data_IF_128093147544
#
_entry.id   IF_128093147544
#
_cell.length_a   1.000
_cell.length_b   1.000
_cell.length_c   1.000
_cell.angle_alpha   90.00
_cell.angle_beta   90.00
_cell.angle_gamma   90.00
#
_symmetry.space_group_name_H-M   'P 1'
#
loop_
_entity.id
_entity.type
_entity.pdbx_description
1 polymer ?
#
# COMPACT_ATOMS: atom_id res chain seq x y z
N UNK A 1 1.77 -5.73 4.93
CA UNK A 1 1.50 -4.66 4.77
C UNK A 1 1.60 -3.35 3.80
N UNK A 2 2.93 -2.90 4.61
CA UNK A 2 3.58 -1.75 4.19
C UNK A 2 4.23 -1.79 2.39
N UNK A 3 5.63 -2.91 2.33
CA UNK A 3 5.43 -3.13 0.98
C UNK A 3 4.48 -3.28 -0.06
N UNK A 4 3.24 -3.85 0.16
CA UNK A 4 2.28 -3.50 -0.91
C UNK A 4 1.80 -2.78 -0.91
N UNK A 5 1.86 -1.62 0.00
CA UNK A 5 1.28 -0.23 -0.36
C UNK A 5 2.21 0.51 -1.01
N UNK A 6 3.90 0.12 -1.14
CA UNK A 6 4.69 0.49 -1.64
C UNK A 6 4.31 0.98 -3.28
N UNK A 7 4.47 -0.68 -3.37
CA UNK A 7 3.74 -1.07 -5.11
C UNK A 7 2.74 -0.64 -5.39
N UNK A 8 1.36 -0.35 -4.32
CA UNK A 8 0.27 -0.21 -5.47
C UNK A 8 0.23 1.40 -5.39
N UNK A 9 0.87 2.07 -4.68
CA UNK A 9 1.56 3.29 -4.95
C UNK A 9 2.25 4.06 -6.06
N UNK A 10 2.91 2.92 -6.40
CA UNK A 10 3.78 3.07 -7.58
C UNK A 10 2.99 3.35 -9.06
N UNK A 11 3.14 4.51 -10.07
CA UNK A 11 2.45 4.58 -11.14
C UNK A 11 1.94 3.24 -11.79
N UNK A 12 1.06 2.73 -12.31
CA UNK A 12 1.09 2.04 -13.30
C UNK A 12 1.89 1.47 -14.16
N UNK A 13 1.63 0.48 -15.13
CA UNK A 13 2.21 0.30 -16.27
C UNK A 13 1.40 -1.20 -16.30
N UNK A 14 1.74 -1.19 -18.25
CA UNK A 14 0.99 -2.69 -18.61
C UNK A 14 1.64 -3.45 -17.96
N UNK A 15 2.84 -4.00 -17.59
CA UNK A 15 3.42 -4.90 -16.96
C UNK A 15 3.54 -5.17 -15.63
N UNK A 16 3.35 -4.41 -14.65
CA UNK A 16 2.66 -4.16 -13.46
C UNK A 16 1.34 -4.38 -13.02
N UNK A 17 0.54 -4.49 -14.37
CA UNK A 17 -1.36 -4.72 -14.05
C UNK A 17 -1.52 -5.85 -12.90
N UNK A 18 -1.18 -6.97 -13.37
CA UNK A 18 -1.44 -7.90 -13.19
C UNK A 18 -1.55 -8.25 -11.59
N UNK A 19 -0.26 -7.87 -11.24
CA UNK A 19 0.71 -7.50 -9.89
C UNK A 19 -0.07 -6.80 -9.56
N UNK A 20 -0.27 -5.46 -9.57
CA UNK A 20 -0.94 -4.57 -8.69
C UNK A 20 -2.48 -4.89 -8.50
N UNK A 21 -3.17 -5.82 -9.49
CA UNK A 21 -4.51 -6.61 -9.26
C UNK A 21 -4.45 -7.40 -7.88
N UNK A 22 -3.65 -8.38 -7.64
CA UNK A 22 -3.09 -9.63 -6.95
C UNK A 22 -2.71 -8.76 -5.85
N UNK A 23 -2.25 -7.77 -5.97
CA UNK A 23 -1.66 -6.69 -4.39
C UNK A 23 -2.40 -6.31 -3.88
N UNK A 24 -3.20 -5.99 -4.87
CA UNK A 24 -4.84 -5.25 -3.88
C UNK A 24 -5.96 -5.98 -3.36
N UNK A 25 -5.80 -7.23 -3.72
CA UNK A 25 -7.19 -8.38 -3.43
C UNK A 25 -6.55 -8.93 -2.23
N UNK A 26 -4.85 -8.77 -1.97
CA UNK A 26 -4.36 -9.34 -1.48
C UNK A 26 -4.34 -8.80 0.15
N UNK A 27 -4.03 -7.33 -0.53
CA UNK A 27 -4.08 -6.16 0.71
C UNK A 27 -5.76 -6.13 1.45
N UNK A 28 -6.82 -6.21 0.99
CA UNK A 28 -8.00 -5.45 1.17
C UNK A 28 -8.48 -6.90 2.08
N UNK A 29 -8.39 -8.14 1.35
CA UNK A 29 -8.27 -9.77 2.61
C UNK A 29 -7.83 -9.25 4.12
N UNK A 30 -6.52 -8.86 3.85
CA UNK A 30 -5.68 -8.38 4.89
C UNK A 30 -6.14 -7.21 6.31
N UNK A 31 -6.28 -5.91 5.33
CA UNK A 31 -7.50 -5.27 5.86
C UNK A 31 -8.67 -5.67 6.53
N UNK A 32 -9.45 -6.56 6.23
CA UNK A 32 -10.65 -6.80 6.75
C UNK A 32 -10.70 -7.98 7.34
N UNK A 33 -9.88 -8.85 7.50
CA UNK A 33 -9.89 -10.25 8.19
C UNK A 33 -8.62 -10.42 9.18
N UNK A 34 -7.48 -9.28 9.11
CA UNK A 34 -6.50 -9.62 10.04
C UNK A 34 -6.16 -8.52 10.79
N UNK A 35 -6.29 -7.01 10.19
CA UNK A 35 -6.32 -5.89 11.22
C UNK A 35 -6.98 -5.43 11.84
N UNK A 36 -7.11 -4.91 13.32
CA UNK A 36 -8.00 -4.24 14.10
C UNK A 36 -7.40 -3.49 13.95
N UNK A 37 -8.94 -2.50 14.11
CA UNK A 37 -9.09 -0.52 13.57
C UNK A 37 -7.88 0.21 14.43
N UNK A 38 -7.36 -0.34 15.70
CA UNK A 38 -6.64 0.57 16.46
C UNK A 38 -5.24 0.10 15.62
N UNK A 39 -5.14 -0.93 15.28
CA UNK A 39 -4.03 -1.14 14.38
C UNK A 39 -3.83 -0.46 13.00
N UNK A 40 -4.86 0.16 12.10
CA UNK A 40 -4.80 0.81 11.45
C UNK A 40 -4.10 2.20 11.10
N UNK A 41 -3.14 2.01 10.01
CA UNK A 41 -2.19 3.62 9.65
C UNK A 41 -2.60 3.83 8.74
N UNK A 42 -2.91 4.92 7.66
CA UNK A 42 -2.80 5.34 6.43
C UNK A 42 -1.57 5.30 5.46
N UNK A 43 -1.91 4.74 4.27
CA UNK A 43 -0.96 4.39 3.28
C UNK A 43 -0.07 5.80 3.12
N UNK A 44 0.17 6.91 3.29
CA UNK A 44 1.43 8.17 3.50
C UNK A 44 1.81 7.96 4.91
N UNK A 45 1.22 7.50 5.95
CA UNK A 45 1.67 7.54 6.94
C UNK A 45 2.70 6.51 7.74
N UNK A 46 3.78 6.17 8.38
CA UNK A 46 4.85 5.29 9.14
C UNK A 46 3.65 4.32 9.73
N UNK A 47 3.96 3.03 9.81
CA UNK A 47 3.80 2.18 10.89
C UNK A 47 4.14 2.04 11.81
N UNK A 48 2.73 1.92 13.14
CA UNK A 48 2.78 1.71 14.46
C UNK A 48 4.48 1.35 14.97
N UNK A 49 5.41 1.66 15.60
CA UNK A 49 6.30 0.82 16.23
C UNK A 49 6.63 -0.43 16.43
N UNK A 50 5.15 -1.04 16.86
CA UNK A 50 5.13 -1.88 17.42
C UNK A 50 4.78 -3.11 16.33
N UNK A 51 5.11 -2.41 14.78
CA UNK A 51 5.14 -3.24 13.47
C UNK A 51 6.25 -2.70 12.67
N UNK A 52 7.62 -1.65 13.14
CA UNK A 52 8.30 -1.69 12.96
C UNK A 52 9.81 -2.71 13.09
N UNK A 53 9.99 -3.41 12.51
CA UNK A 53 11.25 -4.06 12.89
C UNK A 53 12.59 -3.52 13.09
N UNK A 54 12.86 -3.94 14.10
CA UNK A 54 14.41 -3.51 15.17
C UNK A 54 15.67 -3.48 13.90
N UNK A 55 15.56 -4.39 13.43
CA UNK A 55 16.41 -4.26 12.52
C UNK A 55 15.99 -3.92 11.06
N UNK A 56 15.65 -2.56 10.57
CA UNK A 56 15.96 -2.20 9.13
C UNK A 56 17.19 -1.87 8.79
N UNK A 57 17.64 -3.03 8.79
CA UNK A 57 19.17 -3.23 8.13
C UNK A 57 19.15 -2.43 7.01
N UNK A 58 19.87 -0.87 7.14
CA UNK A 58 20.00 -0.11 6.32
C UNK A 58 21.22 -0.64 5.04
N UNK A 59 20.93 -1.49 4.52
CA UNK A 59 21.64 -1.96 3.12
C UNK A 59 20.08 -0.77 2.22
N UNK A 60 20.67 0.48 2.48
CA UNK A 60 19.99 1.35 1.45
C UNK A 60 21.23 1.20 -0.28
N UNK A 61 21.00 -0.25 -0.78
CA UNK A 61 21.01 0.19 -1.56
C UNK A 61 20.01 1.51 -2.36
N UNK A 62 20.40 2.54 -2.23
CA UNK A 62 19.81 3.66 -2.74
C UNK A 62 19.63 3.47 -4.20
N UNK A 63 18.21 3.00 -4.69
CA UNK A 63 18.44 2.80 -6.04
C UNK A 63 18.36 3.89 -7.25
N UNK A 64 18.92 3.54 -8.05
CA UNK A 64 19.44 5.12 -8.81
C UNK A 64 18.09 5.68 -9.27
N UNK A 65 17.28 4.99 -9.38
CA UNK A 65 16.18 5.45 -9.82
C UNK A 65 14.53 4.91 -9.13
N UNK A 66 14.23 5.47 -8.22
CA UNK A 66 13.15 5.45 -7.36
C UNK A 66 11.76 5.33 -8.64
N UNK A 67 10.78 4.31 -8.71
CA UNK A 67 9.29 4.19 -9.27
C UNK A 67 9.11 5.65 -8.77
N UNK A 68 8.04 6.07 -10.06
CA UNK A 68 6.89 7.25 -10.12
C UNK A 68 5.78 6.54 -9.38
N UNK A 69 5.79 7.93 -8.14
CA UNK A 69 4.64 7.33 -7.35
C UNK A 69 2.99 8.33 -7.76
N UNK A 70 1.59 7.48 -7.47
CA UNK A 70 0.48 8.72 -7.58
C UNK A 70 0.74 9.89 -6.54
N UNK A 71 1.39 10.73 -6.56
CA UNK A 71 1.46 12.33 -6.17
C UNK A 71 0.82 13.23 -6.68
N UNK A 72 -0.57 14.13 -5.38
CA UNK A 72 -0.86 15.11 -5.65
C UNK A 72 -1.90 15.90 -4.68
N UNK A 73 -1.88 17.41 -4.74
CA UNK A 73 -2.65 17.31 -3.56
C UNK A 73 -4.35 17.16 -3.11
N UNK A 74 -5.14 16.48 -4.36
CA UNK A 74 -6.38 16.53 -4.42
C UNK A 74 -6.66 14.73 -4.98
N UNK A 75 -5.50 14.12 -4.14
CA UNK A 75 -5.50 12.90 -4.31
C UNK A 75 -6.81 12.19 -3.17
N UNK A 76 -7.35 11.33 -3.13
CA UNK A 76 -7.80 10.41 -2.53
C UNK A 76 -7.22 9.93 -1.71
N UNK A 77 -7.13 9.86 0.02
CA UNK A 77 -6.51 8.96 0.56
C UNK A 77 -7.27 8.32 1.81
N UNK A 78 -7.56 7.13 1.88
CA UNK A 78 -8.13 6.51 2.78
C UNK A 78 -7.92 6.59 4.60
N UNK A 79 -8.81 6.90 5.52
CA UNK A 79 -9.01 7.04 6.56
C UNK A 79 -8.66 6.36 7.21
N UNK A 80 -9.22 4.82 6.73
CA UNK A 80 -9.69 3.84 7.86
C UNK A 80 -9.37 2.23 6.69
N UNK A 81 -9.41 1.12 7.81
CA UNK A 81 -9.18 0.05 7.43
C UNK A 81 -10.26 -0.18 5.83
N UNK A 82 -11.70 0.15 5.75
CA UNK A 82 -12.67 -0.11 4.83
C UNK A 82 -12.66 0.93 4.33
N UNK A 83 -12.07 1.86 4.00
CA UNK A 83 -12.07 3.05 3.18
C UNK A 83 -10.89 2.61 2.23
N UNK A 84 -9.78 1.97 2.77
CA UNK A 84 -8.55 1.44 1.83
C UNK A 84 -9.45 0.15 1.34
N UNK A 85 -9.91 -0.81 2.22
CA UNK A 85 -10.36 -2.12 1.38
C UNK A 85 -11.35 -1.77 -0.13
N UNK A 86 -12.23 -0.72 0.36
CA UNK A 86 -13.49 -0.62 -0.84
C UNK A 86 -12.57 0.17 -1.97
N UNK A 87 -11.54 0.85 -1.75
CA UNK A 87 -10.97 1.61 -3.09
C UNK A 87 -10.19 0.36 -3.89
N UNK A 88 -9.33 -0.56 -3.16
CA UNK A 88 -8.93 -1.77 -3.02
C UNK A 88 -9.18 -2.77 -4.11
N UNK A 89 -10.51 -2.77 -3.47
CA UNK A 89 -11.35 -3.81 -4.37
C UNK A 89 -12.14 -3.08 -5.76
N UNK A 90 -12.36 -2.00 -5.42
CA UNK A 90 -12.38 -1.22 -7.15
C UNK A 90 -11.63 -1.47 -7.90
N UNK A 91 -10.56 -0.75 -7.57
CA UNK A 91 -8.90 -0.59 -8.30
C UNK A 91 -9.14 -2.18 -8.73
N UNK A 92 -8.91 -3.28 -8.18
CA UNK A 92 -8.79 -4.59 -8.53
C UNK A 92 -10.26 -5.30 -9.45
N UNK A 93 -10.82 -4.42 -9.41
CA UNK A 93 -12.35 -5.30 -10.27
C UNK A 93 -12.28 -4.09 -11.85
N UNK A 94 -11.93 -3.35 -11.35
CA UNK A 94 -11.75 -1.73 -12.94
C UNK A 94 -10.24 -2.57 -13.78
N UNK A 95 -9.31 -3.26 -13.01
CA UNK A 95 -7.76 -3.28 -14.27
C UNK A 95 -8.11 -4.63 -14.63
#
# INVERSE_FOLDING_TARGET
MRELREVLRTVETKATQNFKVMAAKHLAGVLLHSLSEECYWSPLSHPLPEFMSKEENSFITQALRKPHLYEGDNLYCPKDNIEEALLLLLISESM
#
